data_IF_822877391581
#
_entry.id   IF_822877391581
#
_cell.length_a   1.000
_cell.length_b   1.000
_cell.length_c   1.000
_cell.angle_alpha   90.00
_cell.angle_beta   90.00
_cell.angle_gamma   90.00
#
_symmetry.space_group_name_H-M   'P 1'
#
loop_
_entity.id
_entity.type
_entity.pdbx_description
1 polymer ?
#
# COMPACT_ATOMS: atom_id res chain seq x y z
N UNK A 1 -24.82 -7.23 -24.97
CA UNK A 1 -24.63 -5.96 -24.26
C UNK A 1 -23.38 -5.72 -24.50
N UNK A 2 -22.07 -4.68 -24.79
CA UNK A 2 -21.06 -4.90 -24.32
C UNK A 2 -20.78 -3.95 -23.20
N UNK A 3 -20.88 -4.77 -21.65
CA UNK A 3 -20.05 -3.87 -20.70
C UNK A 3 -18.94 -3.13 -20.77
N UNK A 4 -19.04 -1.79 -21.19
CA UNK A 4 -17.57 -1.33 -21.01
C UNK A 4 -16.67 -1.49 -19.96
N UNK A 5 -15.94 -2.43 -20.71
CA UNK A 5 -14.44 -2.38 -19.71
C UNK A 5 -13.86 -2.00 -18.54
N UNK A 6 -14.53 -0.39 -18.90
CA UNK A 6 -14.46 0.68 -17.54
C UNK A 6 -15.14 0.56 -16.26
N UNK A 7 -16.20 -0.49 -16.05
CA UNK A 7 -16.72 -0.56 -15.22
C UNK A 7 -16.66 -1.34 -13.92
N UNK A 8 -15.38 -2.29 -13.82
CA UNK A 8 -15.08 -2.89 -13.15
C UNK A 8 -14.27 -2.15 -11.85
N UNK A 9 -14.96 -1.68 -10.35
CA UNK A 9 -14.25 -1.18 -9.67
C UNK A 9 -12.93 -1.55 -9.31
N UNK A 10 -12.48 -2.31 -9.15
CA UNK A 10 -11.39 -2.87 -8.64
C UNK A 10 -9.95 -2.29 -9.78
N UNK A 11 -10.85 -2.31 -10.94
CA UNK A 11 -9.55 -1.85 -11.67
C UNK A 11 -9.79 -0.62 -12.19
N UNK A 12 -10.57 0.12 -11.79
CA UNK A 12 -10.31 1.76 -11.50
C UNK A 12 -9.83 1.72 -10.26
N UNK A 13 -9.68 0.91 -9.39
CA UNK A 13 -9.10 1.26 -7.55
C UNK A 13 -7.57 0.90 -8.20
N UNK A 14 -6.87 0.30 -9.11
CA UNK A 14 -6.20 -0.53 -9.50
C UNK A 14 -5.10 0.78 -10.52
N UNK A 15 -5.60 1.31 -11.08
CA UNK A 15 -4.91 2.46 -12.37
C UNK A 15 -4.70 3.34 -10.74
N UNK A 16 -5.42 3.97 -9.72
CA UNK A 16 -5.04 4.85 -8.60
C UNK A 16 -3.95 4.46 -7.63
N UNK A 17 -3.60 3.30 -7.58
CA UNK A 17 -3.02 3.00 -7.33
C UNK A 17 -1.65 2.93 -7.25
N UNK A 18 -1.72 2.44 -9.12
CA UNK A 18 -0.40 2.60 -9.61
C UNK A 18 0.17 3.95 -10.19
N UNK A 19 -0.89 4.99 -9.59
CA UNK A 19 -0.07 6.35 -9.92
C UNK A 19 0.24 6.68 -8.87
N UNK A 20 -0.25 6.39 -7.28
CA UNK A 20 0.71 6.42 -6.17
C UNK A 20 1.65 5.46 -5.74
N UNK A 21 1.89 4.12 -6.48
CA UNK A 21 2.66 3.29 -6.51
C UNK A 21 4.23 4.61 -7.12
N UNK A 22 4.11 4.61 -8.09
CA UNK A 22 4.97 5.62 -9.26
C UNK A 22 5.39 6.70 -8.13
N UNK A 23 4.28 7.70 -7.57
CA UNK A 23 4.88 8.87 -6.89
C UNK A 23 5.85 8.37 -5.85
N UNK A 24 5.12 7.03 -4.99
CA UNK A 24 5.87 6.62 -3.59
C UNK A 24 7.44 5.85 -4.43
N UNK A 25 7.73 5.36 -5.52
CA UNK A 25 8.87 5.19 -6.08
C UNK A 25 9.97 6.60 -6.30
N UNK A 26 9.36 7.84 -6.71
CA UNK A 26 9.98 8.90 -6.92
C UNK A 26 10.35 9.59 -5.57
N UNK A 27 9.55 9.24 -4.31
CA UNK A 27 9.90 9.86 -3.07
C UNK A 27 10.94 8.74 -2.49
N UNK A 28 10.89 7.75 -2.56
CA UNK A 28 11.56 6.53 -2.13
C UNK A 28 12.97 6.64 -2.80
N UNK A 29 13.27 7.29 -3.67
CA UNK A 29 14.56 7.48 -4.74
C UNK A 29 15.09 8.76 -3.87
N UNK A 30 14.25 9.72 -4.00
CA UNK A 30 15.00 11.18 -3.47
C UNK A 30 15.06 11.04 -1.91
N UNK A 31 14.67 10.21 -1.35
CA UNK A 31 15.16 9.96 0.02
C UNK A 31 16.04 9.31 0.17
N UNK A 32 16.36 8.39 -0.90
CA UNK A 32 17.70 7.27 -0.82
C UNK A 32 19.00 8.22 -1.33
N UNK A 33 18.15 9.39 -1.65
CA UNK A 33 19.46 10.15 -2.35
C UNK A 33 20.35 10.95 -1.10
N UNK A 34 19.29 11.67 -0.03
CA UNK A 34 19.78 12.08 0.62
C UNK A 34 18.62 12.07 1.95
N UNK A 35 19.00 10.84 2.74
CA UNK A 35 18.20 9.93 3.77
C UNK A 35 18.08 11.31 4.95
N UNK A 36 18.84 12.27 5.36
CA UNK A 36 19.12 13.27 6.65
C UNK A 36 18.24 14.10 6.05
N UNK A 37 17.89 14.79 5.28
CA UNK A 37 16.58 15.60 4.43
C UNK A 37 15.42 15.65 5.40
N UNK A 38 15.05 16.05 6.29
CA UNK A 38 13.78 15.99 6.92
C UNK A 38 12.47 16.10 5.59
N UNK A 39 12.93 17.00 5.14
CA UNK A 39 11.52 17.72 3.69
C UNK A 39 11.36 16.01 3.14
N UNK A 40 12.41 15.29 2.75
CA UNK A 40 12.27 14.01 1.46
C UNK A 40 11.97 13.00 2.67
N UNK A 41 12.06 12.87 4.03
CA UNK A 41 11.71 11.69 4.90
C UNK A 41 10.27 12.06 4.86
N UNK A 42 9.80 13.18 5.16
CA UNK A 42 8.21 13.34 5.45
C UNK A 42 7.32 13.47 4.10
N UNK A 43 8.41 13.73 2.75
CA UNK A 43 7.70 13.56 1.77
C UNK A 43 7.36 11.69 1.14
N UNK A 44 8.43 10.68 1.70
CA UNK A 44 8.25 9.88 1.97
C UNK A 44 7.11 8.92 2.75
N UNK A 45 7.05 9.67 3.62
CA UNK A 45 5.98 8.86 4.73
C UNK A 45 4.59 9.20 4.23
N UNK A 46 4.16 10.36 3.67
CA UNK A 46 3.40 11.20 2.97
C UNK A 46 2.94 10.31 2.25
N UNK A 47 3.60 9.56 1.28
CA UNK A 47 3.80 8.81 -0.56
C UNK A 47 3.07 7.10 0.30
N UNK A 48 3.78 6.86 1.56
CA UNK A 48 3.39 5.71 2.50
C UNK A 48 1.93 5.66 2.95
N UNK A 49 1.61 6.69 3.45
CA UNK A 49 0.21 6.42 4.27
C UNK A 49 -0.53 6.61 2.75
N UNK A 50 -0.62 7.45 1.52
CA UNK A 50 -1.96 7.16 0.57
C UNK A 50 -1.51 5.66 0.08
N UNK A 51 -0.24 5.27 -0.37
CA UNK A 51 -0.38 4.15 -0.64
C UNK A 51 -0.71 2.84 -0.12
N UNK A 52 -0.50 2.91 1.14
CA UNK A 52 -1.27 2.03 2.04
C UNK A 52 -2.97 2.52 1.91
N UNK A 53 -3.28 3.60 1.93
CA UNK A 53 -4.77 3.53 1.76
C UNK A 53 -5.64 2.94 0.38
N UNK A 54 -4.47 3.26 -0.49
CA UNK A 54 -5.20 2.85 -1.97
C UNK A 54 -4.67 0.99 -1.85
N UNK A 55 -3.78 0.76 -1.17
CA UNK A 55 -3.44 -1.09 -1.29
C UNK A 55 -4.59 -1.15 -1.11
N UNK A 56 -4.73 -1.25 0.51
CA UNK A 56 -5.93 -2.53 1.47
C UNK A 56 -7.31 -1.79 1.18
N UNK A 57 -7.94 -0.64 0.32
CA UNK A 57 -9.04 -0.92 -0.67
C UNK A 57 -9.12 -1.58 -2.23
N UNK A 58 -7.65 -1.65 -2.63
CA UNK A 58 -7.48 -2.25 -3.85
C UNK A 58 -7.87 -3.55 -3.62
N UNK A 59 -6.81 -4.26 -2.37
CA UNK A 59 -7.15 -5.62 -2.30
C UNK A 59 -8.89 -5.71 -1.77
N UNK A 60 -9.32 -4.93 -1.09
CA UNK A 60 -11.00 -5.11 -0.86
C UNK A 60 -11.30 -5.01 -1.93
N UNK A 61 -11.60 -4.38 -3.16
CA UNK A 61 -12.32 -4.36 -4.34
C UNK A 61 -12.38 -5.99 -5.28
N UNK A 62 -10.78 -6.12 -5.14
CA UNK A 62 -10.32 -7.13 -5.68
C UNK A 62 -10.98 -8.20 -5.23
N UNK A 63 -10.96 -8.46 -3.76
CA UNK A 63 -11.35 -9.59 -3.50
C UNK A 63 -13.07 -10.14 -3.50
N UNK A 64 -13.97 -8.53 -3.10
CA UNK A 64 -15.11 -8.28 -3.42
C UNK A 64 -15.81 -8.39 -5.03
N UNK A 65 -14.86 -8.54 -6.29
CA UNK A 65 -14.96 -9.06 -7.24
C UNK A 65 -14.66 -10.89 -7.43
N UNK A 66 -13.54 -10.97 -6.22
CA UNK A 66 -13.54 -12.47 -6.40
C UNK A 66 -14.41 -13.60 -5.89
N UNK A 67 -15.76 -12.57 -5.26
CA UNK A 67 -16.90 -13.27 -4.67
C UNK A 67 -17.25 -13.66 -3.14
N UNK A 68 -15.72 -12.72 -2.46
CA UNK A 68 -15.82 -12.43 -1.28
C UNK A 68 -16.51 -11.47 -0.79
N UNK A 69 -17.17 -11.11 0.64
CA UNK A 69 -18.21 -10.74 0.90
C UNK A 69 -18.02 -10.04 2.57
N UNK A 70 -18.47 -8.58 2.99
CA UNK A 70 -18.20 -8.54 3.56
C UNK A 70 -16.75 -7.78 4.73
N UNK A 71 -15.95 -8.03 3.59
CA UNK A 71 -14.89 -7.02 4.33
C UNK A 71 -14.86 -5.29 4.34
N UNK A 72 -15.30 -5.41 5.43
CA UNK A 72 -15.37 -3.79 6.13
C UNK A 72 -14.15 -3.45 6.38
N UNK A 73 -13.12 -3.49 6.73
CA UNK A 73 -12.12 -2.98 7.50
C UNK A 73 -10.89 -3.45 6.28
N UNK A 74 -9.51 -2.43 6.88
CA UNK A 74 -8.27 -2.82 6.14
C UNK A 74 -7.89 -4.16 6.30
N UNK A 75 -7.99 -4.23 7.98
CA UNK A 75 -7.39 -5.36 8.92
C UNK A 75 -8.03 -6.96 7.94
N UNK A 76 -9.56 -6.97 8.16
CA UNK A 76 -10.07 -7.95 7.46
C UNK A 76 -9.89 -8.08 5.91
N UNK A 77 -9.69 -7.17 5.20
CA UNK A 77 -9.43 -7.61 3.44
C UNK A 77 -7.44 -7.97 3.86
N UNK A 78 -7.01 -7.40 5.07
CA UNK A 78 -5.51 -8.35 4.66
C UNK A 78 -5.47 -9.53 5.01
N UNK A 79 -6.58 -9.87 6.05
CA UNK A 79 -6.09 -10.92 6.26
C UNK A 79 -6.93 -12.63 5.16
N UNK A 80 -8.44 -11.41 4.34
CA UNK A 80 -8.70 -12.62 3.43
C UNK A 80 -8.09 -12.54 2.03
N UNK A 81 -6.97 -11.08 2.03
CA UNK A 81 -6.09 -11.76 0.92
C UNK A 81 -5.20 -12.79 0.69
N UNK A 82 -4.79 -12.98 2.32
CA UNK A 82 -3.60 -14.22 2.70
C UNK A 82 -3.94 -15.59 2.71
N UNK A 83 -5.26 -15.48 2.93
CA UNK A 83 -6.26 -16.82 3.44
C UNK A 83 -6.38 -17.17 1.52
N UNK A 84 -7.05 -16.16 0.65
CA UNK A 84 -7.16 -16.59 -0.63
C UNK A 84 -5.98 -16.69 -1.29
N UNK A 85 -4.42 -16.75 -0.93
CA UNK A 85 -3.45 -16.73 -1.66
C UNK A 85 -3.34 -15.43 -2.50
N UNK A 86 -3.63 -14.35 -2.39
CA UNK A 86 -3.40 -13.31 -2.61
C UNK A 86 -2.15 -12.70 -2.42
N UNK A 87 -2.20 -12.54 -1.13
CA UNK A 87 -0.90 -12.38 -0.45
C UNK A 87 -0.05 -13.12 0.48
N UNK A 88 0.93 -13.51 0.54
CA UNK A 88 2.18 -14.59 1.12
C UNK A 88 1.77 -14.12 2.49
N UNK A 89 1.65 -13.47 3.23
CA UNK A 89 1.57 -13.31 4.77
C UNK A 89 0.75 -11.90 4.85
N UNK A 90 -0.12 -11.54 5.84
CA UNK A 90 -0.67 -11.26 6.69
C UNK A 90 0.14 -10.13 7.56
N UNK A 91 1.24 -10.77 8.10
CA UNK A 91 1.99 -9.97 9.13
C UNK A 91 2.63 -8.50 8.63
N UNK A 92 3.45 -8.91 7.59
CA UNK A 92 3.97 -7.30 6.98
C UNK A 92 3.08 -6.43 6.53
N UNK A 93 1.93 -6.71 6.06
CA UNK A 93 0.54 -5.63 6.10
C UNK A 93 0.06 -5.75 6.93
N UNK A 94 -0.34 -6.08 8.36
CA UNK A 94 -0.63 -5.93 9.68
C UNK A 94 0.18 -4.62 10.31
N UNK A 95 1.39 -4.96 10.10
CA UNK A 95 2.56 -3.73 10.61
C UNK A 95 2.62 -2.29 9.80
N UNK A 96 2.55 -2.87 8.35
CA UNK A 96 2.04 -1.33 7.77
C UNK A 96 1.45 -0.85 7.78
N UNK A 97 0.17 -0.89 8.32
CA UNK A 97 -1.27 -0.51 9.39
C UNK A 97 -1.13 -0.03 9.96
N UNK A 98 -0.18 -0.77 11.37
CA UNK A 98 0.24 -0.02 12.67
C UNK A 98 1.44 1.04 12.41
N UNK A 99 2.34 0.78 11.30
CA UNK A 99 2.69 2.00 11.53
C UNK A 99 2.69 3.74 10.90
N UNK A 100 1.37 3.28 9.97
CA UNK A 100 0.33 3.88 9.30
C UNK A 100 0.01 4.74 10.61
N UNK A 101 -0.37 4.17 11.76
CA UNK A 101 -1.10 5.02 12.33
C UNK A 101 0.16 5.50 13.46
N UNK A 102 1.10 5.24 12.93
CA UNK A 102 2.68 5.95 13.88
C UNK A 102 2.92 7.48 13.02
N UNK A 103 2.39 7.74 12.16
CA UNK A 103 2.98 8.60 11.29
C UNK A 103 2.65 9.90 11.91
N UNK A 104 1.17 10.01 12.46
CA UNK A 104 0.76 11.56 13.38
C UNK A 104 1.98 11.46 14.31
N UNK A 105 2.56 10.94 14.87
CA UNK A 105 3.68 11.08 15.45
C UNK A 105 5.14 11.42 15.03
N UNK A 106 5.33 11.82 13.50
CA UNK A 106 6.32 11.93 12.96
C UNK A 106 7.18 12.98 13.22
N UNK A 107 6.67 13.87 14.18
CA UNK A 107 6.48 15.32 14.67
C UNK A 107 7.72 14.91 16.18
N UNK A 108 7.95 13.49 15.94
CA UNK A 108 9.44 12.88 17.30
C UNK A 108 10.26 12.07 15.89
N UNK A 109 11.15 12.72 16.11
CA UNK A 109 12.48 12.36 15.31
C UNK A 109 12.57 10.92 15.33
N UNK A 110 12.35 9.87 16.62
CA UNK A 110 12.75 8.59 16.76
C UNK A 110 11.49 7.95 16.20
N UNK A 111 10.08 8.37 16.63
CA UNK A 111 9.26 7.87 15.53
C UNK A 111 9.61 7.93 13.53
N UNK A 112 9.93 9.15 13.78
CA UNK A 112 9.97 9.40 12.02
C UNK A 112 11.58 8.85 11.56
N UNK A 113 12.26 8.67 12.32
CA UNK A 113 13.72 7.47 11.64
C UNK A 113 12.98 6.18 11.42
N UNK A 114 12.10 6.14 12.89
CA UNK A 114 11.30 4.39 12.76
C UNK A 114 10.65 4.16 11.64
N UNK A 115 9.82 4.71 11.56
CA UNK A 115 8.60 4.94 10.33
C UNK A 115 9.61 4.83 9.03
N UNK A 116 10.21 5.59 8.56
CA UNK A 116 11.13 5.98 7.11
C UNK A 116 12.21 4.58 7.26
N UNK A 117 12.65 4.18 8.53
CA UNK A 117 13.41 2.97 7.76
C UNK A 117 12.75 1.72 7.73
N UNK A 118 11.19 1.50 8.18
CA UNK A 118 10.19 0.37 7.80
C UNK A 118 9.61 0.81 6.41
N UNK A 119 9.50 2.27 6.49
CA UNK A 119 9.15 2.13 4.76
C UNK A 119 10.20 1.78 3.45
N UNK A 120 11.66 1.95 3.69
CA UNK A 120 12.49 2.14 2.90
C UNK A 120 12.82 0.28 2.68
N UNK A 121 12.92 -0.08 3.90
CA UNK A 121 13.28 -1.58 3.61
C UNK A 121 12.53 -2.53 3.97
N UNK A 122 11.15 -2.33 4.65
CA UNK A 122 10.43 -4.10 4.28
C UNK A 122 9.12 -3.46 3.40
N UNK A 123 8.45 -1.72 3.77
CA UNK A 123 7.22 -1.78 2.54
C UNK A 123 7.63 -1.34 1.16
N UNK A 124 8.27 -0.93 0.92
CA UNK A 124 8.67 -1.07 -0.55
C UNK A 124 9.14 -2.20 -0.69
N UNK A 125 9.38 -3.03 -0.94
CA UNK A 125 9.39 -4.96 -0.90
C UNK A 125 7.89 -5.23 -0.53
N UNK A 126 7.06 -4.99 0.15
CA UNK A 126 5.86 -5.57 0.05
C UNK A 126 4.84 -5.07 -0.78
N UNK A 127 4.97 -3.50 -0.59
CA UNK A 127 3.89 -3.50 -2.07
C UNK A 127 4.87 -3.55 -3.60
N UNK A 128 5.79 -3.70 -4.13
CA UNK A 128 6.72 -4.62 -4.94
C UNK A 128 6.03 -5.90 -5.32
N UNK A 129 5.53 -6.61 -4.67
CA UNK A 129 4.48 -7.89 -4.53
C UNK A 129 3.33 -7.71 -4.86
N UNK A 130 2.86 -6.91 -3.86
CA UNK A 130 1.28 -6.46 -4.30
C UNK A 130 1.07 -6.13 -5.79
N UNK A 131 1.86 -5.04 -6.32
CA UNK A 131 1.76 -4.53 -7.55
C UNK A 131 1.95 -6.00 -8.97
N UNK A 132 2.86 -6.99 -8.34
CA UNK A 132 3.18 -8.01 -9.42
C UNK A 132 1.64 -8.90 -8.82
N UNK A 133 1.34 -9.04 -8.10
CA UNK A 133 0.40 -10.26 -7.70
C UNK A 133 -0.82 -9.38 -8.29
N UNK A 134 -1.17 -8.28 -8.65
CA UNK A 134 -2.91 -7.77 -9.22
C UNK A 134 -2.23 -7.45 -11.00
N UNK A 135 -0.99 -7.51 -11.47
CA UNK A 135 -0.47 -7.17 -12.53
C UNK A 135 -0.70 -8.57 -13.21
N UNK A 136 -0.70 -9.91 -12.25
CA UNK A 136 -0.67 -11.27 -13.18
C UNK A 136 -2.18 -11.78 -12.84
N UNK A 137 -2.67 -11.08 -12.25
CA UNK A 137 -4.38 -11.31 -12.61
C UNK A 137 -5.27 -10.24 -13.16
N UNK A 138 -4.43 -9.70 -13.97
CA UNK A 138 -5.41 -8.73 -15.33
C UNK A 138 -5.84 -9.70 -16.13
#
# INVERSE_FOLDING_TARGET
>A
MKMSDQSIRWRQRYQNFQKALEVFERRLKAFRACPEEEAEQMALVQAFEILVELSWKLIKDYLEYQGFKELGSPKQSIRQAWQSGLLSSAEPWMLALQKRNLTSHTYNEATLQNVVRFIEQEFSVLVAELEKQMKSNL
#
